data_IF_783063475572
#
_entry.id   IF_783063475572
#
_cell.length_a   1.000
_cell.length_b   1.000
_cell.length_c   1.000
_cell.angle_alpha   90.00
_cell.angle_beta   90.00
_cell.angle_gamma   90.00
#
_symmetry.space_group_name_H-M   'P 1'
#
loop_
_entity.id
_entity.type
_entity.pdbx_description
1 polymer ?
#
# COMPACT_ATOMS: atom_id res chain seq x y z
N UNK A 1 6.61 -13.38 -1.97
CA UNK A 1 5.34 -12.38 -2.95
C UNK A 1 4.59 -11.26 -1.91
N UNK A 2 4.75 -10.21 -2.40
CA UNK A 2 3.70 -9.03 -1.32
C UNK A 2 2.12 -9.29 -1.98
N UNK A 3 1.40 -9.00 -1.32
CA UNK A 3 -0.46 -8.66 -1.33
C UNK A 3 -0.58 -7.99 -0.55
N UNK A 4 -0.99 -6.62 -0.48
CA UNK A 4 -1.72 -5.82 0.07
C UNK A 4 -3.09 -5.41 -0.35
N UNK A 5 -3.69 -5.81 0.50
CA UNK A 5 -5.47 -5.30 0.15
C UNK A 5 -5.42 -3.84 0.70
N UNK A 6 -6.23 -2.93 0.24
CA UNK A 6 -5.96 -1.56 0.62
C UNK A 6 -8.08 -1.42 0.74
N UNK A 7 -9.07 -1.56 1.60
CA UNK A 7 -10.03 -1.28 2.26
C UNK A 7 -10.75 -0.09 1.85
N UNK A 8 -9.75 0.59 2.01
CA UNK A 8 -10.78 2.26 1.71
C UNK A 8 -11.18 2.43 2.99
N UNK A 9 -12.52 3.31 2.65
CA UNK A 9 -13.63 3.34 3.69
C UNK A 9 -14.91 2.32 3.68
N UNK A 10 -14.21 1.23 3.08
CA UNK A 10 -15.65 0.14 2.86
C UNK A 10 -15.34 -0.79 4.07
N UNK A 11 -15.94 -1.89 4.30
CA UNK A 11 -15.88 -3.17 5.84
C UNK A 11 -16.36 -2.07 6.61
N UNK A 12 -17.06 -2.39 7.51
CA UNK A 12 -17.16 -2.09 9.39
C UNK A 12 -16.62 -3.11 9.96
N UNK A 13 -16.35 -2.84 11.22
CA UNK A 13 -15.73 -3.54 12.00
C UNK A 13 -15.57 -4.61 12.03
N UNK A 14 -17.24 -5.56 12.11
CA UNK A 14 -17.67 -6.62 12.42
C UNK A 14 -17.05 -7.45 10.88
N UNK A 15 -17.64 -7.14 9.35
CA UNK A 15 -17.18 -7.42 8.54
C UNK A 15 -15.74 -7.95 8.37
N UNK A 16 -15.19 -6.59 8.54
CA UNK A 16 -13.64 -6.75 8.93
C UNK A 16 -12.98 -8.00 9.59
N UNK A 17 -13.27 -8.36 10.46
CA UNK A 17 -13.31 -9.31 11.40
C UNK A 17 -13.04 -10.69 10.78
N UNK A 18 -14.72 -10.96 10.13
CA UNK A 18 -14.56 -11.76 9.74
C UNK A 18 -14.22 -12.43 8.36
N UNK A 19 -14.19 -11.63 7.73
CA UNK A 19 -12.87 -11.40 6.31
C UNK A 19 -11.57 -11.70 6.67
N UNK A 20 -11.00 -11.18 7.87
CA UNK A 20 -9.11 -11.28 8.11
C UNK A 20 -9.51 -12.93 9.26
N UNK A 21 -10.43 -13.35 9.56
CA UNK A 21 -10.51 -14.58 9.99
C UNK A 21 -10.43 -15.74 9.11
N UNK A 22 -11.39 -15.51 7.87
CA UNK A 22 -11.32 -16.57 7.02
C UNK A 22 -9.92 -16.40 6.08
N UNK A 23 -9.61 -14.88 5.87
CA UNK A 23 -8.46 -14.97 5.10
C UNK A 23 -7.42 -15.24 5.59
N UNK A 24 -7.19 -15.50 6.76
CA UNK A 24 -6.00 -15.78 7.80
C UNK A 24 -5.97 -17.59 7.59
N UNK A 25 -7.83 -18.44 7.90
CA UNK A 25 -7.46 -19.64 7.26
C UNK A 25 -6.77 -20.15 5.93
N UNK A 26 -7.36 -19.37 4.84
CA UNK A 26 -6.93 -19.59 3.89
C UNK A 26 -5.42 -19.26 3.38
N UNK A 27 -5.19 -18.92 4.00
CA UNK A 27 -3.21 -18.06 4.11
C UNK A 27 -2.36 -19.29 4.72
N UNK A 28 -3.16 -19.95 5.47
CA UNK A 28 -2.01 -21.29 6.64
C UNK A 28 -2.02 -22.30 5.25
N UNK A 29 -1.97 -22.56 4.19
CA UNK A 29 -1.05 -23.26 2.99
C UNK A 29 -0.84 -22.46 2.05
N UNK A 30 0.16 -21.49 1.96
CA UNK A 30 0.32 -19.99 1.17
C UNK A 30 1.52 -19.60 1.81
N UNK A 31 2.39 -20.37 2.01
CA UNK A 31 3.47 -20.27 2.75
C UNK A 31 4.47 -19.29 1.95
N UNK A 32 4.69 -18.73 0.99
CA UNK A 32 4.84 -18.03 -0.23
C UNK A 32 4.83 -16.62 -0.44
N UNK A 33 3.42 -16.45 0.61
CA UNK A 33 2.81 -15.26 0.03
C UNK A 33 3.18 -14.40 1.85
N UNK A 34 3.22 -13.21 1.08
CA UNK A 34 3.05 -11.97 2.63
C UNK A 34 1.91 -11.14 2.40
N UNK A 35 1.26 -11.07 3.05
CA UNK A 35 -0.71 -10.66 2.81
C UNK A 35 -0.87 -9.42 3.80
N UNK A 36 -1.12 -8.61 3.92
CA UNK A 36 -1.30 -7.24 4.35
C UNK A 36 -2.57 -6.82 3.99
N UNK A 37 -3.86 -6.61 4.87
CA UNK A 37 -4.91 -5.91 4.98
C UNK A 37 -4.97 -4.46 5.06
N UNK A 38 -5.28 -3.38 4.90
CA UNK A 38 -5.66 -2.31 5.48
C UNK A 38 -6.58 -1.75 5.58
N UNK A 39 -7.66 -2.14 6.74
CA UNK A 39 -8.80 -1.59 7.07
C UNK A 39 -8.76 -0.10 7.68
N UNK A 40 -9.99 0.52 7.32
CA UNK A 40 -10.44 1.86 7.92
C UNK A 40 -9.76 1.87 9.35
N UNK A 41 -9.22 2.83 9.58
CA UNK A 41 -8.97 3.32 11.18
C UNK A 41 -10.15 2.63 12.34
N UNK A 42 -11.54 2.85 11.95
CA UNK A 42 -12.36 2.61 12.89
C UNK A 42 -12.40 1.11 12.83
N UNK A 43 -12.53 0.52 12.20
CA UNK A 43 -12.46 -1.07 11.92
C UNK A 43 -11.55 -1.85 11.92
N UNK A 44 -10.31 -1.39 12.50
CA UNK A 44 -9.05 -2.18 12.98
C UNK A 44 -9.12 -3.22 13.63
N UNK A 45 -9.07 -4.19 13.57
CA UNK A 45 -8.65 -5.46 14.73
C UNK A 45 -7.18 -5.45 15.29
N UNK A 46 -7.17 -6.28 16.64
CA UNK A 46 -5.94 -6.64 16.63
C UNK A 46 -5.03 -7.28 15.96
N UNK A 47 -3.68 -7.23 15.75
CA UNK A 47 -2.48 -7.86 14.88
C UNK A 47 -2.19 -9.13 15.16
N UNK A 48 -3.43 -10.22 15.75
CA UNK A 48 -2.73 -11.55 15.93
C UNK A 48 -3.61 -12.67 15.55
N UNK A 49 -3.38 -12.19 13.97
CA UNK A 49 -3.32 -13.49 12.73
C UNK A 49 -2.41 -14.04 12.82
N UNK A 50 -2.36 -15.65 12.61
CA UNK A 50 -1.15 -16.58 12.11
C UNK A 50 -0.31 -16.06 10.53
N UNK A 51 -1.01 -15.72 9.93
CA UNK A 51 -0.38 -15.71 8.46
C UNK A 51 -0.79 -14.40 7.76
N UNK A 52 -1.47 -13.39 8.35
CA UNK A 52 -1.99 -12.52 7.83
C UNK A 52 -1.84 -11.28 8.86
N UNK A 53 -0.75 -10.36 8.14
CA UNK A 53 -0.50 -8.84 8.77
C UNK A 53 -1.61 -8.19 8.41
N UNK A 54 -2.36 -6.68 9.62
CA UNK A 54 -3.01 -6.15 9.63
C UNK A 54 -2.06 -4.45 9.58
N UNK A 55 -2.24 -3.80 8.55
CA UNK A 55 -1.83 -2.42 8.46
C UNK A 55 -2.65 -1.20 8.83
N UNK A 56 -2.27 -0.47 9.05
CA UNK A 56 -2.78 1.13 8.94
C UNK A 56 -3.04 1.66 7.61
N UNK A 57 -4.18 2.79 7.67
CA UNK A 57 -4.22 2.98 6.13
C UNK A 57 -3.72 4.52 6.15
N UNK A 58 -3.75 4.88 7.26
CA UNK A 58 -2.64 6.47 7.02
C UNK A 58 -2.38 6.67 9.24
N UNK A 59 -1.53 7.13 9.49
CA UNK A 59 -1.47 7.95 10.66
C UNK A 59 -0.74 8.83 10.65
N UNK A 60 -0.76 9.84 11.77
CA UNK A 60 0.01 11.07 12.20
C UNK A 60 0.83 10.86 13.08
N UNK A 61 1.95 11.72 12.46
CA UNK A 61 3.39 11.87 12.73
C UNK A 61 3.57 12.04 14.35
N UNK A 62 3.06 11.30 15.32
CA UNK A 62 3.00 11.50 16.39
C UNK A 62 3.12 10.46 17.51
N UNK A 63 3.55 10.08 18.40
CA UNK A 63 2.98 8.86 19.18
C UNK A 63 1.62 9.30 20.30
N UNK A 64 1.45 10.29 20.69
CA UNK A 64 -0.05 10.77 21.18
C UNK A 64 0.09 12.16 21.25
N UNK A 65 -0.94 12.81 21.36
CA UNK A 65 -0.98 13.97 21.91
C UNK A 65 -2.40 15.00 21.73
N UNK A 66 -2.46 16.08 21.66
CA UNK A 66 -3.42 17.02 20.93
C UNK A 66 -3.86 16.81 19.33
N UNK A 67 -4.12 15.76 19.04
CA UNK A 67 -4.79 15.97 17.54
C UNK A 67 -5.79 15.29 17.57
N UNK A 68 -6.65 15.56 17.70
CA UNK A 68 -8.39 15.62 17.94
C UNK A 68 -8.49 14.82 16.44
N UNK A 69 -8.96 13.53 16.41
CA UNK A 69 -9.88 13.06 15.48
C UNK A 69 -8.36 12.13 14.58
N UNK A 70 -6.84 12.35 14.81
CA UNK A 70 -5.74 11.50 14.44
C UNK A 70 -5.54 10.22 15.33
N UNK A 71 -5.00 9.35 14.25
CA UNK A 71 -4.06 7.50 15.19
C UNK A 71 -2.58 8.34 14.94
N UNK A 72 -1.97 8.23 16.25
CA UNK A 72 -1.05 8.18 16.65
C UNK A 72 -0.43 6.46 16.49
N UNK A 73 0.93 6.47 16.68
CA UNK A 73 1.73 5.48 17.18
C UNK A 73 1.76 4.41 18.17
N UNK A 74 1.27 5.10 18.99
CA UNK A 74 0.70 4.34 20.33
C UNK A 74 -0.89 3.51 20.60
N UNK A 75 -1.45 4.17 20.10
CA UNK A 75 -2.76 3.40 19.24
C UNK A 75 -2.46 2.11 18.59
N UNK A 76 -1.46 2.70 17.09
CA UNK A 76 -1.28 1.87 16.56
C UNK A 76 -0.58 0.09 17.28
N UNK A 77 0.50 0.64 17.95
CA UNK A 77 1.31 0.01 18.91
C UNK A 77 0.51 -1.08 19.95
N UNK A 78 -0.34 -0.64 20.47
CA UNK A 78 -1.29 -1.25 21.16
C UNK A 78 -2.26 -2.61 20.31
N UNK A 79 -2.80 -2.04 19.18
CA UNK A 79 -3.52 -3.26 18.35
C UNK A 79 -1.81 -4.08 17.77
N UNK A 80 -0.83 -4.04 17.93
CA UNK A 80 0.18 -4.78 17.49
C UNK A 80 0.22 -4.45 15.74
N UNK A 81 -0.03 -3.17 15.48
CA UNK A 81 0.37 -2.74 14.42
C UNK A 81 1.48 -2.35 13.87
N UNK A 82 2.30 -2.84 13.28
CA UNK A 82 3.71 -1.96 12.81
C UNK A 82 3.76 -1.87 11.08
N UNK A 83 2.84 -1.76 10.60
CA UNK A 83 2.38 -1.91 9.23
C UNK A 83 1.87 -0.27 8.83
N UNK A 84 1.90 0.35 7.87
CA UNK A 84 1.48 1.23 7.20
C UNK A 84 1.22 2.25 6.52
N UNK A 85 0.39 2.40 5.45
CA UNK A 85 0.49 3.15 4.36
C UNK A 85 0.24 4.53 4.25
N UNK A 86 1.07 5.22 3.53
CA UNK A 86 1.75 6.72 3.55
C UNK A 86 1.25 7.10 2.36
N UNK A 87 0.80 8.20 2.04
CA UNK A 87 1.17 8.56 1.02
C UNK A 87 -0.20 8.48 -0.26
N UNK A 88 -1.00 7.51 0.09
CA UNK A 88 -1.93 6.94 -1.09
C UNK A 88 -2.47 8.09 -1.88
N UNK A 89 -2.66 8.17 -3.11
CA UNK A 89 -3.45 8.45 -3.94
C UNK A 89 -4.47 9.82 -3.76
N UNK A 90 -5.78 8.90 -3.07
CA UNK A 90 -6.54 9.65 -2.39
C UNK A 90 -6.15 10.73 -1.25
N UNK A 91 -5.12 10.64 -0.30
CA UNK A 91 -4.72 11.36 0.74
C UNK A 91 -4.36 12.67 0.02
N UNK A 92 -3.58 12.49 -1.28
CA UNK A 92 -2.51 13.80 -1.79
C UNK A 92 -4.05 14.12 -2.48
N UNK A 93 -4.44 13.21 -3.56
CA UNK A 93 -5.74 14.32 -4.34
C UNK A 93 -6.70 14.78 -3.70
N UNK A 94 -7.43 14.35 -2.68
CA UNK A 94 -8.27 14.50 -1.75
C UNK A 94 -8.30 15.66 -0.41
N UNK A 95 -7.67 14.64 0.15
CA UNK A 95 -6.96 15.46 1.65
C UNK A 95 -6.00 16.57 1.45
N UNK A 96 -5.72 16.22 0.07
CA UNK A 96 -4.18 17.80 0.22
C UNK A 96 -3.22 17.11 0.79
N UNK A 97 -2.97 16.57 0.93
CA UNK A 97 -1.24 15.69 1.70
C UNK A 97 -0.13 16.27 1.20
N UNK A 98 0.38 17.14 1.00
CA UNK A 98 1.85 17.65 0.35
C UNK A 98 3.02 16.97 0.67
N UNK A 99 4.00 16.86 -0.53
CA UNK A 99 4.73 15.87 -0.37
C UNK A 99 5.45 15.78 1.04
N UNK A 100 5.92 17.23 1.49
CA UNK A 100 6.45 17.51 2.78
C UNK A 100 5.37 16.65 4.03
N UNK A 101 4.49 17.09 4.21
CA UNK A 101 3.30 16.17 5.20
C UNK A 101 3.81 14.81 4.93
N UNK A 102 3.96 14.41 3.88
CA UNK A 102 4.14 12.39 3.64
C UNK A 102 5.55 12.30 3.94
N UNK A 103 6.69 12.83 3.72
CA UNK A 103 7.95 13.07 4.28
C UNK A 103 7.85 13.14 6.10
N UNK A 104 7.41 13.54 6.03
CA UNK A 104 7.36 13.83 7.34
C UNK A 104 6.45 12.67 8.63
N UNK A 105 5.75 12.04 7.80
CA UNK A 105 5.32 10.71 8.17
C UNK A 105 6.01 9.97 8.10
N UNK A 106 6.57 9.36 6.88
CA UNK A 106 7.93 8.70 6.36
C UNK A 106 9.24 8.57 7.76
N UNK A 107 9.52 9.97 7.79
CA UNK A 107 10.53 10.17 9.08
C UNK A 107 10.26 9.76 10.40
N UNK A 108 9.24 10.00 10.77
CA UNK A 108 8.34 9.51 12.34
C UNK A 108 8.71 8.22 12.33
N UNK A 109 7.70 7.51 11.40
CA UNK A 109 7.49 5.77 10.91
C UNK A 109 8.77 4.56 11.07
N UNK A 110 9.78 5.51 10.15
CA UNK A 110 10.49 4.90 9.66
C UNK A 110 11.49 4.83 11.07
N UNK A 111 11.46 6.21 12.22
CA UNK A 111 12.18 6.19 13.40
C UNK A 111 12.20 5.04 14.27
N UNK A 112 10.49 5.01 14.45
CA UNK A 112 9.52 3.84 15.37
C UNK A 112 9.41 2.88 14.57
N UNK A 113 10.47 2.35 13.85
CA UNK A 113 10.59 0.81 13.03
C UNK A 113 9.37 0.41 12.45
N UNK A 114 8.27 1.30 12.12
CA UNK A 114 7.35 0.73 11.18
C UNK A 114 7.86 0.28 9.97
N UNK A 115 7.29 -0.90 9.08
CA UNK A 115 6.80 -1.08 7.85
C UNK A 115 6.19 -0.26 7.13
N UNK A 116 6.71 0.38 5.96
CA UNK A 116 6.10 1.29 5.41
C UNK A 116 5.64 1.61 3.65
N UNK A 117 4.62 0.97 3.10
CA UNK A 117 4.02 1.13 1.91
C UNK A 117 3.75 2.18 1.88
N UNK A 118 5.36 2.75 1.38
CA UNK A 118 4.91 4.27 0.71
C UNK A 118 4.34 4.31 -0.76
N UNK A 119 3.19 5.46 -0.56
CA UNK A 119 2.72 5.52 -2.08
C UNK A 119 3.26 7.04 -2.83
N UNK A 120 3.61 6.08 -4.13
CA UNK A 120 4.20 7.56 -5.09
C UNK A 120 3.01 7.30 -6.49
N UNK A 121 2.84 7.99 -7.20
CA UNK A 121 2.24 8.23 -8.58
C UNK A 121 1.64 9.32 -8.87
N UNK A 122 1.73 9.43 -10.36
CA UNK A 122 1.21 10.49 -11.22
C UNK A 122 -0.11 10.21 -11.74
N UNK A 123 -0.48 11.71 -12.23
CA UNK A 123 -1.96 11.91 -12.77
C UNK A 123 -1.75 11.79 -14.42
N UNK A 124 -2.71 11.63 -15.11
CA UNK A 124 -2.81 11.39 -16.53
C UNK A 124 -1.88 12.58 -17.03
N UNK A 125 -2.20 13.84 -16.80
CA UNK A 125 -1.78 15.03 -17.40
C UNK A 125 0.29 14.69 -17.54
N UNK A 126 0.52 14.35 -16.19
CA UNK A 126 1.93 14.26 -16.00
C UNK A 126 2.41 13.09 -16.58
N UNK A 127 1.61 11.90 -17.09
CA UNK A 127 1.90 10.55 -17.86
C UNK A 127 1.90 11.07 -18.99
N UNK A 128 0.78 11.83 -19.68
CA UNK A 128 1.14 12.06 -21.18
C UNK A 128 1.58 13.10 -22.01
N UNK A 129 2.45 14.31 -20.45
CA UNK A 129 3.85 14.74 -20.85
C UNK A 129 5.02 13.98 -20.79
N UNK A 130 5.24 12.81 -20.30
CA UNK A 130 6.40 12.18 -20.60
C UNK A 130 7.30 12.01 -19.24
N UNK A 131 6.51 12.64 -18.54
CA UNK A 131 7.03 12.90 -16.95
C UNK A 131 6.78 12.12 -15.84
N UNK A 132 6.84 10.94 -16.37
CA UNK A 132 6.29 10.21 -15.10
C UNK A 132 7.89 10.10 -14.24
N UNK A 133 8.78 9.62 -14.93
CA UNK A 133 9.63 9.13 -13.95
C UNK A 133 10.56 10.52 -12.79
N UNK A 134 10.45 11.59 -13.60
CA UNK A 134 10.89 13.03 -13.21
C UNK A 134 9.54 13.18 -11.80
N UNK A 135 8.28 13.22 -11.89
CA UNK A 135 7.22 13.32 -11.15
C UNK A 135 7.62 12.49 -10.08
N UNK A 136 7.80 11.11 -10.13
CA UNK A 136 7.87 9.53 -8.93
C UNK A 136 9.33 9.99 -8.42
N UNK A 137 10.30 10.73 -9.05
CA UNK A 137 11.38 10.86 -8.41
C UNK A 137 11.39 11.80 -7.33
N UNK A 138 10.75 12.95 -7.65
CA UNK A 138 10.31 14.09 -6.84
C UNK A 138 9.50 14.20 -5.61
N UNK A 139 8.37 13.18 -5.78
CA UNK A 139 7.65 12.17 -4.40
C UNK A 139 8.90 11.78 -3.46
N UNK A 140 9.99 10.88 -3.28
CA UNK A 140 10.87 10.26 -3.40
C UNK A 140 11.70 11.23 -2.58
N UNK A 141 11.95 12.85 -2.48
CA UNK A 141 12.77 13.64 -2.23
C UNK A 141 13.07 13.25 -1.13
N UNK A 142 13.83 13.09 -0.78
CA UNK A 142 14.52 13.14 0.96
C UNK A 142 13.62 12.21 1.83
N UNK A 143 13.38 10.83 0.99
CA UNK A 143 12.94 9.33 1.49
C UNK A 143 14.57 8.88 1.45
N UNK A 144 14.30 8.07 2.81
CA UNK A 144 15.50 7.60 2.73
C UNK A 144 15.19 5.73 2.00
N UNK A 145 15.76 5.87 0.78
CA UNK A 145 15.47 4.19 0.27
C UNK A 145 16.31 3.55 0.86
N UNK A 146 17.35 3.12 1.83
CA UNK A 146 18.11 2.49 2.26
C UNK A 146 17.07 2.04 3.50
N UNK A 147 16.00 2.61 4.10
CA UNK A 147 15.54 2.11 5.29
C UNK A 147 14.84 0.63 4.64
N UNK A 148 15.04 -0.35 5.90
CA UNK A 148 15.17 -2.25 5.33
C UNK A 148 13.27 -2.26 5.41
N UNK A 149 12.75 -1.35 5.64
CA UNK A 149 10.93 -1.70 5.54
C UNK A 149 10.36 -1.19 5.05
N UNK A 150 10.83 0.15 4.28
CA UNK A 150 10.30 0.51 2.82
C UNK A 150 9.65 -0.40 1.74
N UNK A 151 8.71 -0.22 1.46
CA UNK A 151 7.74 -0.49 0.31
C UNK A 151 7.42 0.49 -0.61
N UNK A 152 7.96 0.59 -1.73
CA UNK A 152 7.20 1.69 -2.68
C UNK A 152 6.36 0.99 -3.20
N UNK A 153 5.01 1.42 -3.35
CA UNK A 153 3.98 1.47 -4.21
C UNK A 153 3.53 2.40 -4.88
N UNK A 154 3.36 1.69 -6.34
CA UNK A 154 3.37 2.89 -7.41
C UNK A 154 1.65 2.80 -7.56
N UNK A 155 1.43 3.80 -7.92
CA UNK A 155 0.26 4.02 -8.42
C UNK A 155 -0.65 4.66 -9.67
N UNK A 156 -0.08 4.72 -10.60
CA UNK A 156 -0.70 5.49 -11.79
C UNK A 156 -2.27 6.01 -11.26
N UNK A 157 -2.24 7.24 -10.89
CA UNK A 157 -3.42 7.40 -10.26
C UNK A 157 -4.50 7.78 -11.73
N UNK A 158 -4.18 7.79 -12.87
CA UNK A 158 -5.39 7.78 -13.94
C UNK A 158 -5.37 5.85 -14.33
N UNK A 159 -5.04 5.10 -13.51
CA UNK A 159 -5.12 3.96 -13.91
C UNK A 159 -6.16 3.13 -12.57
N UNK A 160 -6.43 4.23 -11.86
CA UNK A 160 -7.02 3.85 -10.11
C UNK A 160 -8.28 3.45 -11.08
N UNK A 161 -9.24 2.52 -10.49
CA UNK A 161 -11.07 2.91 -10.73
C UNK A 161 -11.32 3.22 -11.94
N UNK A 162 -10.58 3.57 -12.97
CA UNK A 162 -11.26 3.47 -14.35
C UNK A 162 -11.28 2.13 -14.77
N UNK A 163 -11.27 1.09 -14.14
CA UNK A 163 -11.33 -0.59 -15.19
C UNK A 163 -10.18 -0.31 -16.04
N UNK A 164 -9.55 0.47 -16.34
CA UNK A 164 -8.19 0.37 -16.95
C UNK A 164 -6.87 -0.10 -16.16
N UNK A 165 -6.10 -0.52 -17.00
CA UNK A 165 -4.73 -1.13 -15.89
C UNK A 165 -3.50 -0.60 -16.83
N UNK A 166 -2.62 0.07 -16.40
CA UNK A 166 -1.35 0.12 -16.89
C UNK A 166 -0.97 -1.23 -17.91
N UNK A 167 -0.35 -0.80 -19.44
CA UNK A 167 0.22 -1.93 -19.92
C UNK A 167 1.41 -2.52 -19.21
N UNK A 168 1.72 -4.59 -19.05
CA UNK A 168 2.60 -5.01 -18.22
C UNK A 168 4.26 -4.23 -19.07
N UNK A 169 4.42 -3.60 -19.96
CA UNK A 169 5.85 -3.25 -20.36
C UNK A 169 5.78 -1.65 -19.54
N UNK A 170 4.90 -1.23 -19.37
CA UNK A 170 5.03 -0.04 -18.87
C UNK A 170 5.15 -0.19 -17.35
N UNK A 171 4.99 -1.38 -16.58
CA UNK A 171 4.61 -1.64 -15.40
C UNK A 171 5.98 -1.50 -15.15
N UNK A 172 6.72 -2.70 -16.18
CA UNK A 172 8.01 -3.58 -16.13
C UNK A 172 9.02 -2.00 -16.04
N UNK A 173 8.23 -1.09 -16.78
CA UNK A 173 9.62 0.17 -16.98
C UNK A 173 9.42 1.09 -15.76
N UNK A 174 8.52 1.28 -15.17
CA UNK A 174 8.72 2.00 -13.98
C UNK A 174 9.11 0.96 -13.04
N UNK A 175 8.72 0.17 -12.58
CA UNK A 175 9.48 -0.79 -11.89
C UNK A 175 10.82 -0.62 -11.74
N UNK A 176 11.62 -1.15 -12.87
CA UNK A 176 12.80 -0.82 -12.82
C UNK A 176 13.51 0.35 -12.79
N UNK A 177 12.71 1.17 -13.70
CA UNK A 177 13.73 2.38 -13.17
C UNK A 177 13.41 2.76 -11.61
N UNK A 178 12.36 2.44 -10.71
CA UNK A 178 12.10 2.68 -9.28
C UNK A 178 13.59 1.76 -8.50
N UNK A 179 14.14 0.59 -9.19
CA UNK A 179 15.05 -0.02 -8.85
C UNK A 179 16.59 0.46 -9.36
N UNK A 180 16.80 1.28 -10.30
CA UNK A 180 17.82 1.81 -11.03
C UNK A 180 17.80 3.19 -9.96
N UNK A 181 17.45 4.00 -9.90
CA UNK A 181 17.39 5.00 -8.24
C UNK A 181 17.50 4.59 -6.91
N UNK A 182 17.77 3.19 -6.14
CA UNK A 182 17.70 2.27 -5.37
C UNK A 182 16.78 1.66 -4.58
N UNK A 183 15.11 1.84 -5.21
CA UNK A 183 14.54 1.02 -4.57
C UNK A 183 14.38 -0.24 -4.71
N UNK A 184 14.65 -0.91 -3.17
CA UNK A 184 14.89 -2.26 -2.79
C UNK A 184 13.89 -3.02 -3.11
N UNK A 185 13.00 -2.83 -2.03
CA UNK A 185 11.32 -3.11 -2.98
C UNK A 185 10.16 -2.37 -3.10
N UNK A 186 9.23 -3.02 -4.29
CA UNK A 186 8.19 -2.03 -4.87
C UNK A 186 6.96 -2.73 -5.38
N UNK A 187 5.70 -2.22 -5.12
CA UNK A 187 4.38 -2.90 -5.68
C UNK A 187 3.79 -2.32 -6.74
N UNK A 188 3.07 -2.97 -7.36
CA UNK A 188 1.99 -2.06 -8.38
C UNK A 188 0.60 -2.08 -7.57
N UNK A 189 0.39 -0.70 -8.06
CA UNK A 189 -0.87 -0.42 -7.03
C UNK A 189 -2.21 0.57 -7.57
N UNK A 190 -1.95 -0.04 -9.25
CA UNK A 190 -3.19 -0.14 -10.22
C UNK A 190 -4.28 -0.55 -10.16
N UNK A 191 -4.97 -0.40 -10.97
CA UNK A 191 -5.83 -1.82 -11.26
C UNK A 191 -5.89 -3.17 -11.25
N UNK A 192 -5.47 -3.98 -10.16
CA UNK A 192 -5.54 -5.03 -10.30
C UNK A 192 -6.76 -6.29 -10.05
N UNK A 193 -7.14 -7.24 -10.84
CA UNK A 193 -7.72 -7.79 -10.94
C UNK A 193 -7.57 -9.51 -10.81
N UNK A 194 -8.50 -10.38 -10.76
CA UNK A 194 -8.06 -11.86 -10.54
C UNK A 194 -7.66 -11.96 -12.04
N UNK A 195 -7.91 -11.41 -12.97
CA UNK A 195 -7.78 -12.01 -14.54
C UNK A 195 -6.22 -11.16 -14.87
N UNK A 196 -5.90 -10.72 -14.33
CA UNK A 196 -4.25 -9.42 -14.47
C UNK A 196 -3.30 -9.32 -13.66
N UNK A 197 -4.16 -10.12 -12.37
CA UNK A 197 -2.91 -10.21 -11.35
C UNK A 197 -1.33 -11.15 -11.38
N UNK A 198 -1.88 -12.40 -12.23
CA UNK A 198 -0.97 -13.17 -12.19
C UNK A 198 0.27 -12.86 -13.02
N UNK A 199 -0.03 -12.03 -14.40
CA UNK A 199 0.53 -11.52 -15.36
C UNK A 199 1.33 -10.40 -14.57
N UNK A 200 0.98 -9.48 -13.82
CA UNK A 200 1.66 -8.00 -13.29
C UNK A 200 2.80 -8.93 -12.21
N UNK A 201 2.32 -9.95 -11.39
CA UNK A 201 3.35 -10.65 -10.62
C UNK A 201 4.44 -11.49 -10.57
N UNK A 202 4.54 -11.69 -12.52
CA UNK A 202 5.15 -12.38 -12.88
C UNK A 202 6.67 -11.35 -13.43
N UNK A 203 6.06 -10.03 -13.65
CA UNK A 203 6.67 -9.35 -13.88
C UNK A 203 8.61 -9.06 -13.08
N UNK A 204 9.47 -9.24 -14.01
CA UNK A 204 10.83 -9.35 -12.78
C UNK A 204 10.94 -8.56 -11.70
N UNK A 205 10.92 -6.78 -12.35
CA UNK A 205 10.63 -5.74 -11.40
C UNK A 205 9.73 -5.26 -10.28
N UNK A 206 8.81 -6.41 -10.17
CA UNK A 206 7.37 -6.35 -9.41
C UNK A 206 7.63 -7.14 -8.41
N UNK A 207 7.56 -6.88 -6.59
CA UNK A 207 7.46 -8.25 -5.70
C UNK A 207 6.37 -7.85 -5.07
N UNK A 208 5.28 -7.58 -5.96
CA UNK A 208 3.99 -7.67 -5.14
C UNK A 208 2.72 -6.82 -6.13
N UNK A 209 1.99 -6.44 -5.47
CA UNK A 209 0.45 -6.01 -6.19
C UNK A 209 -0.38 -5.32 -4.49
N UNK A 210 -0.39 -4.19 -4.36
CA UNK A 210 -1.49 -3.63 -3.44
C UNK A 210 -2.67 -3.28 -4.46
N UNK A 211 -3.45 -4.22 -3.73
CA UNK A 211 -5.36 -4.67 -4.56
C UNK A 211 -6.08 -3.64 -3.75
N UNK A 212 -7.00 -2.58 -4.79
CA UNK A 212 -8.00 -1.73 -4.07
C UNK A 212 -9.25 -2.43 -4.29
N UNK A 213 -10.45 -1.92 -5.01
CA UNK A 213 -11.39 -2.86 -4.93
C UNK A 213 -11.49 -4.34 -5.30
N UNK A 214 -10.57 -4.71 -6.03
CA UNK A 214 -10.61 -6.31 -5.73
C UNK A 214 -10.31 -7.13 -4.74
N UNK A 215 -9.95 -6.51 -3.37
CA UNK A 215 -9.89 -6.93 -2.48
C UNK A 215 -10.92 -6.81 -1.64
N UNK A 216 -11.76 -6.16 -1.73
CA UNK A 216 -12.97 -5.96 -0.78
C UNK A 216 -14.10 -7.29 -0.77
N UNK A 217 -13.75 -8.06 -1.96
CA UNK A 217 -14.83 -9.47 -1.91
C UNK A 217 -13.29 -10.81 -1.49
N UNK A 218 -13.72 -11.59 -0.84
CA UNK A 218 -12.91 -12.61 0.09
C UNK A 218 -12.66 -13.29 -1.41
N UNK A 219 -13.30 -13.96 -1.93
CA UNK A 219 -13.17 -15.11 -3.50
C UNK A 219 -11.99 -13.97 -4.05
N UNK A 220 -12.48 -13.04 -4.60
CA UNK A 220 -11.77 -12.03 -5.54
C UNK A 220 -10.37 -11.77 -5.50
N UNK A 221 -10.20 -11.87 -3.76
CA UNK A 221 -9.22 -11.22 -3.07
C UNK A 221 -7.87 -13.09 -2.76
N UNK A 222 -8.86 -14.02 -2.75
CA UNK A 222 -8.06 -15.75 -2.53
C UNK A 222 -7.59 -15.47 -4.53
N UNK A 223 -8.15 -15.28 -5.16
CA UNK A 223 -7.68 -15.48 -6.78
C UNK A 223 -6.92 -14.72 -7.18
N UNK A 224 -6.45 -13.93 -6.32
CA UNK A 224 -5.49 -13.00 -6.56
C UNK A 224 -4.07 -13.79 -5.87
N UNK A 225 -4.56 -14.16 -4.85
CA UNK A 225 -3.17 -14.63 -4.44
C UNK A 225 -2.90 -15.88 -4.79
N UNK A 226 -3.85 -16.21 -4.92
CA UNK A 226 -3.33 -17.90 -5.97
C UNK A 226 -3.49 -19.11 -5.11
#
# INVERSE_FOLDING_TARGET
>A
MIIAGNFKTHHTRSSTLKFCRELDRYLSSKKDKEVTIFPTLSSLPYNDFAHLKIGAQNAYSAKNGAYSGEVGADQLLELGIKTLLIGHSERRGIFKESNQLVRKKFEFYSNEGFEIFFCIGEDLPTYQSGKTKEFLFSQLDRIDLEYPKLIIAYEPIWAIGSGESAGLEQIEEIHSFLREIGVKTSVYGGSVKPSNAQDIMNLKSVDGVLVGGASLELESFCSIIG
#
